data_IF_923822246802
#
_entry.id   IF_923822246802
#
_cell.length_a   1.000
_cell.length_b   1.000
_cell.length_c   1.000
_cell.angle_alpha   90.00
_cell.angle_beta   90.00
_cell.angle_gamma   90.00
#
_symmetry.space_group_name_H-M   'P 1'
#
loop_
_entity.id
_entity.type
_entity.pdbx_description
1 polymer ?
#
# COMPACT_ATOMS: atom_id res chain seq x y z
N UNK A 1 -21.93 32.34 -7.04
CA UNK A 1 -21.01 32.17 -8.02
C UNK A 1 -20.36 32.90 -9.09
N UNK A 2 -19.85 33.48 -8.90
CA UNK A 2 -19.50 34.86 -9.40
C UNK A 2 -19.68 34.56 -11.36
N UNK A 3 -20.52 34.96 -12.21
CA UNK A 3 -20.81 34.91 -13.29
C UNK A 3 -19.51 34.74 -14.44
N UNK A 4 -18.63 35.69 -14.57
CA UNK A 4 -16.81 35.27 -14.65
C UNK A 4 -16.28 34.02 -14.50
N UNK A 5 -15.69 33.65 -13.47
CA UNK A 5 -16.09 32.27 -13.15
C UNK A 5 -16.69 31.15 -13.83
N UNK A 6 -18.10 31.50 -14.13
CA UNK A 6 -18.34 30.59 -15.30
C UNK A 6 -18.14 30.37 -16.35
N UNK A 7 -18.25 31.88 -16.73
CA UNK A 7 -17.93 31.95 -18.38
C UNK A 7 -15.71 31.67 -18.79
N UNK A 8 -15.30 31.70 -17.34
CA UNK A 8 -13.73 31.44 -17.93
C UNK A 8 -13.97 29.60 -17.86
N UNK A 9 -14.61 29.20 -17.15
CA UNK A 9 -15.08 27.24 -17.39
C UNK A 9 -15.54 27.17 -18.64
N UNK A 10 -16.40 27.56 -19.54
CA UNK A 10 -17.15 27.49 -20.73
C UNK A 10 -16.44 27.68 -21.70
N UNK A 11 -14.97 28.56 -21.47
CA UNK A 11 -13.95 29.24 -22.53
C UNK A 11 -13.22 28.21 -22.54
N UNK A 12 -12.95 27.43 -20.99
CA UNK A 12 -12.08 26.37 -20.84
C UNK A 12 -11.96 25.00 -21.46
N UNK A 13 -13.50 24.82 -21.40
CA UNK A 13 -14.43 23.64 -22.15
C UNK A 13 -13.87 23.62 -23.49
N UNK A 14 -14.30 25.05 -24.49
CA UNK A 14 -14.55 25.25 -25.53
C UNK A 14 -13.08 24.64 -25.92
N UNK A 15 -11.93 25.36 -25.47
CA UNK A 15 -10.08 24.90 -25.85
C UNK A 15 -9.51 23.59 -25.60
N UNK A 16 -10.52 23.12 -24.40
CA UNK A 16 -9.81 21.96 -24.30
C UNK A 16 -10.31 20.64 -25.40
N UNK A 17 -11.92 20.79 -25.65
CA UNK A 17 -12.52 19.49 -26.63
C UNK A 17 -12.71 20.86 -27.90
N UNK A 18 -12.03 21.41 -28.34
CA UNK A 18 -12.20 22.32 -29.55
C UNK A 18 -12.45 21.43 -30.80
N UNK A 19 -11.73 20.04 -30.78
CA UNK A 19 -11.95 18.76 -31.90
C UNK A 19 -13.73 18.59 -31.89
N UNK A 20 -14.33 18.61 -30.62
CA UNK A 20 -15.58 18.65 -31.33
C UNK A 20 -16.90 19.76 -31.73
N UNK A 21 -16.14 20.58 -31.58
CA UNK A 21 -17.19 22.01 -32.32
C UNK A 21 -18.20 22.10 -31.74
N UNK A 22 -18.27 22.21 -30.13
CA UNK A 22 -19.15 22.00 -29.12
C UNK A 22 -20.01 23.16 -29.19
N UNK A 23 -21.56 22.98 -29.02
CA UNK A 23 -22.37 23.89 -29.05
C UNK A 23 -22.03 24.47 -27.49
N UNK A 24 -22.84 26.13 -27.52
CA UNK A 24 -22.61 26.40 -25.71
C UNK A 24 -23.52 25.96 -25.04
N UNK A 25 -24.66 25.33 -24.87
CA UNK A 25 -25.22 24.45 -24.22
C UNK A 25 -24.75 23.06 -23.77
N UNK A 26 -23.41 22.61 -24.99
CA UNK A 26 -22.92 21.18 -24.45
C UNK A 26 -21.60 21.78 -23.67
N UNK A 27 -21.17 22.69 -24.27
CA UNK A 27 -20.33 23.31 -23.43
C UNK A 27 -20.04 23.84 -21.78
N UNK A 28 -21.61 24.13 -21.34
CA UNK A 28 -22.48 24.55 -20.09
C UNK A 28 -22.58 23.12 -19.50
N UNK A 29 -23.00 21.81 -19.43
CA UNK A 29 -22.89 21.05 -19.17
C UNK A 29 -21.96 19.76 -19.05
N UNK A 30 -20.73 20.08 -20.08
CA UNK A 30 -19.43 19.54 -19.42
C UNK A 30 -18.92 20.59 -18.49
N UNK A 31 -18.69 21.61 -18.36
CA UNK A 31 -18.42 22.40 -17.28
C UNK A 31 -19.15 21.88 -16.03
N UNK A 32 -20.45 21.76 -16.33
CA UNK A 32 -20.67 21.66 -14.69
C UNK A 32 -20.57 19.64 -14.34
N UNK A 33 -20.39 18.81 -15.06
CA UNK A 33 -19.75 17.91 -14.95
C UNK A 33 -17.96 18.14 -14.21
N UNK A 34 -17.36 18.40 -14.82
CA UNK A 34 -15.96 19.25 -14.86
C UNK A 34 -16.25 19.64 -13.43
N UNK A 35 -16.95 20.10 -13.01
CA UNK A 35 -17.25 21.28 -11.33
C UNK A 35 -17.31 19.89 -10.61
N UNK A 36 -18.53 19.00 -10.95
CA UNK A 36 -18.64 18.22 -9.76
C UNK A 36 -17.45 16.94 -9.79
N UNK A 37 -16.82 16.66 -10.77
CA UNK A 37 -15.89 16.00 -10.79
C UNK A 37 -14.37 16.45 -9.78
N UNK A 38 -14.17 17.91 -9.82
CA UNK A 38 -13.12 18.72 -9.20
C UNK A 38 -13.48 18.96 -7.66
N UNK A 39 -14.65 19.01 -7.45
CA UNK A 39 -15.25 18.71 -6.40
C UNK A 39 -15.42 17.93 -5.26
N UNK A 40 -14.40 16.88 -5.60
CA UNK A 40 -13.57 15.93 -4.49
C UNK A 40 -14.57 14.51 -4.67
N UNK A 41 -15.81 14.46 -4.77
CA UNK A 41 -16.97 13.26 -5.09
C UNK A 41 -16.44 12.04 -5.74
N UNK A 42 -16.56 12.26 -7.00
CA UNK A 42 -16.00 11.84 -7.77
C UNK A 42 -14.68 11.52 -7.83
N UNK A 43 -13.45 12.15 -7.45
CA UNK A 43 -12.50 11.88 -8.18
C UNK A 43 -11.63 11.31 -6.88
N UNK A 44 -12.12 11.16 -5.44
CA UNK A 44 -11.46 10.39 -4.45
C UNK A 44 -11.90 8.92 -4.81
N UNK A 45 -13.09 8.34 -5.22
CA UNK A 45 -13.83 7.12 -4.75
C UNK A 45 -13.79 6.44 -6.45
N UNK A 46 -13.31 6.67 -7.52
CA UNK A 46 -13.26 6.33 -8.74
C UNK A 46 -11.59 5.87 -9.20
N UNK A 47 -11.53 4.95 -10.04
CA UNK A 47 -10.29 4.24 -10.96
C UNK A 47 -9.72 5.13 -11.77
N UNK A 48 -9.14 5.25 -12.44
CA UNK A 48 -8.67 5.64 -14.02
C UNK A 48 -10.26 5.92 -15.33
N UNK A 49 -10.17 4.32 -14.73
CA UNK A 49 -10.99 3.35 -15.67
C UNK A 49 -12.45 3.71 -15.40
N UNK A 50 -12.82 4.00 -14.38
CA UNK A 50 -14.44 4.23 -14.10
C UNK A 50 -14.64 5.87 -13.95
N UNK A 51 -14.13 6.62 -14.10
CA UNK A 51 -13.86 7.76 -14.63
C UNK A 51 -13.82 7.92 -16.02
N UNK A 52 -13.50 7.42 -16.97
CA UNK A 52 -13.71 7.21 -18.10
C UNK A 52 -15.06 6.56 -18.61
N UNK A 53 -15.32 5.88 -18.10
CA UNK A 53 -16.65 5.35 -18.14
C UNK A 53 -17.70 5.82 -17.70
N UNK A 54 -17.68 6.60 -16.92
CA UNK A 54 -18.43 7.59 -16.44
C UNK A 54 -18.52 9.25 -16.93
N UNK A 55 -16.87 9.39 -17.58
CA UNK A 55 -16.91 10.07 -18.80
C UNK A 55 -17.86 10.07 -19.88
N UNK A 56 -17.51 8.81 -20.17
CA UNK A 56 -18.60 8.26 -21.61
C UNK A 56 -20.06 8.65 -21.23
N UNK A 57 -20.09 7.99 -20.20
CA UNK A 57 -21.66 7.73 -20.17
C UNK A 57 -22.22 9.09 -19.89
N UNK A 58 -21.87 10.04 -19.25
CA UNK A 58 -22.16 11.79 -19.40
C UNK A 58 -21.90 12.00 -20.50
N UNK A 59 -20.89 12.02 -21.25
CA UNK A 59 -21.11 12.55 -22.93
C UNK A 59 -21.95 12.14 -24.08
N UNK A 60 -22.27 10.78 -23.69
CA UNK A 60 -23.04 10.13 -24.21
C UNK A 60 -24.71 11.00 -24.31
N UNK A 61 -24.78 11.54 -23.64
CA UNK A 61 -26.27 12.26 -23.13
C UNK A 61 -26.07 14.07 -23.97
N UNK A 62 -25.04 14.05 -23.85
CA UNK A 62 -24.66 15.76 -24.27
C UNK A 62 -24.48 16.31 -25.64
N UNK A 63 -23.59 14.73 -26.17
CA UNK A 63 -22.63 15.24 -27.71
C UNK A 63 -24.06 14.40 -28.40
N UNK A 64 -23.61 14.96 -29.86
CA UNK A 64 -24.46 14.20 -31.03
C UNK A 64 -23.82 12.90 -31.37
N UNK A 65 -24.04 11.86 -32.16
CA UNK A 65 -23.71 10.87 -32.86
C UNK A 65 -21.83 11.10 -33.68
N UNK A 66 -21.91 12.15 -33.98
CA UNK A 66 -20.53 11.98 -34.82
C UNK A 66 -19.44 13.07 -34.08
N UNK A 67 -20.31 13.89 -33.28
CA UNK A 67 -19.18 14.23 -31.97
C UNK A 67 -19.16 13.01 -31.06
N UNK A 68 -20.06 12.57 -30.51
CA UNK A 68 -19.36 11.21 -29.71
C UNK A 68 -18.44 10.17 -30.59
N UNK A 69 -18.80 10.45 -31.98
CA UNK A 69 -17.43 9.53 -32.51
C UNK A 69 -15.94 9.55 -32.27
N UNK A 70 -16.32 11.02 -32.74
CA UNK A 70 -14.78 11.59 -32.44
C UNK A 70 -14.05 12.05 -31.07
N UNK A 71 -15.00 12.24 -29.99
CA UNK A 71 -14.18 12.06 -28.91
C UNK A 71 -14.27 10.47 -28.37
N UNK A 72 -14.65 9.22 -28.98
CA UNK A 72 -14.79 8.09 -28.76
C UNK A 72 -12.98 7.97 -29.49
N UNK A 73 -13.05 8.17 -30.55
CA UNK A 73 -11.31 8.00 -30.93
C UNK A 73 -9.99 8.62 -30.16
N UNK A 74 -10.63 10.08 -29.79
CA UNK A 74 -9.55 10.32 -28.95
C UNK A 74 -9.73 9.98 -27.57
N UNK A 75 -10.53 9.72 -26.84
CA UNK A 75 -10.63 8.98 -25.85
C UNK A 75 -9.84 7.44 -25.27
N UNK A 76 -9.98 6.41 -26.96
CA UNK A 76 -9.50 5.15 -26.86
C UNK A 76 -8.08 5.07 -27.00
N UNK A 77 -7.79 6.83 -27.88
CA UNK A 77 -6.02 6.80 -28.21
C UNK A 77 -5.36 7.18 -26.40
N UNK A 78 -5.93 7.94 -25.68
CA UNK A 78 -5.71 7.85 -24.40
C UNK A 78 -5.56 7.08 -23.53
N UNK A 79 -6.59 6.02 -23.59
CA UNK A 79 -6.63 4.52 -22.87
C UNK A 79 -4.90 4.29 -23.46
N UNK A 80 -5.26 3.60 -24.55
CA UNK A 80 -3.57 3.27 -24.94
C UNK A 80 -2.65 3.85 -24.60
N UNK A 81 -2.42 5.09 -24.64
CA UNK A 81 -1.25 5.83 -24.16
C UNK A 81 -0.66 5.50 -22.45
N UNK A 82 -2.39 5.34 -21.86
CA UNK A 82 -1.96 4.93 -20.42
C UNK A 82 -1.91 3.87 -20.41
N UNK A 83 -2.21 2.89 -20.84
CA UNK A 83 -2.04 1.40 -20.72
C UNK A 83 -0.34 1.25 -21.25
N UNK A 84 -0.27 1.47 -22.34
CA UNK A 84 1.23 1.84 -22.87
C UNK A 84 2.34 2.17 -21.11
N UNK A 85 2.08 3.68 -20.40
CA UNK A 85 2.58 3.83 -19.58
C UNK A 85 2.79 3.26 -18.58
N UNK A 86 1.51 2.57 -17.83
CA UNK A 86 1.21 1.38 -17.65
C UNK A 86 2.32 0.42 -17.42
N UNK A 87 2.53 -0.55 -18.41
CA UNK A 87 3.55 -1.67 -18.70
C UNK A 87 4.63 -0.79 -18.83
N UNK A 88 5.37 0.32 -19.23
CA UNK A 88 6.55 1.08 -19.39
C UNK A 88 7.05 0.93 -17.66
N UNK A 89 5.81 1.70 -16.97
CA UNK A 89 6.15 2.10 -15.60
C UNK A 89 6.50 0.49 -14.72
N UNK A 90 5.78 -0.46 -15.26
CA UNK A 90 6.01 -1.69 -14.60
C UNK A 90 7.37 -2.72 -15.03
N UNK A 91 8.03 -2.32 -15.79
CA UNK A 91 9.34 -2.49 -17.07
C UNK A 91 10.45 -1.70 -16.16
N UNK A 92 10.14 -0.76 -15.06
CA UNK A 92 11.18 0.28 -14.60
C UNK A 92 12.16 -0.68 -13.89
N UNK A 93 13.41 -0.72 -14.38
CA UNK A 93 14.55 -1.23 -13.60
C UNK A 93 14.68 -1.32 -12.09
N UNK A 94 14.12 -0.37 -11.23
CA UNK A 94 13.93 -0.17 -10.25
C UNK A 94 12.91 -0.78 -9.57
N UNK A 95 11.85 -1.20 -10.18
CA UNK A 95 10.87 -2.28 -9.93
C UNK A 95 11.40 -3.58 -9.81
N UNK A 96 12.04 -4.04 -11.01
CA UNK A 96 12.97 -5.21 -10.87
C UNK A 96 14.00 -5.57 -9.79
N UNK A 97 14.80 -4.14 -9.68
CA UNK A 97 15.40 -4.46 -8.06
C UNK A 97 14.77 -4.40 -7.30
N UNK A 98 13.39 -4.26 -7.10
CA UNK A 98 12.86 -3.91 -5.81
C UNK A 98 12.69 -4.94 -5.40
N UNK A 99 12.29 -6.25 -6.38
CA UNK A 99 11.55 -7.47 -6.31
C UNK A 99 12.76 -8.05 -6.10
N UNK A 100 13.84 -8.05 -6.43
CA UNK A 100 14.77 -9.03 -5.98
C UNK A 100 15.33 -8.71 -4.66
N UNK A 101 15.66 -7.68 -4.40
CA UNK A 101 15.77 -7.01 -2.76
C UNK A 101 14.39 -7.77 -1.76
N UNK A 102 13.51 -7.65 -2.61
CA UNK A 102 12.42 -8.20 -1.67
C UNK A 102 12.20 -9.62 -1.44
N UNK A 103 12.66 -10.40 -2.76
CA UNK A 103 12.93 -11.82 -2.60
C UNK A 103 14.11 -12.13 -2.03
N UNK A 104 15.17 -11.69 -1.60
CA UNK A 104 16.41 -11.48 -1.01
C UNK A 104 16.10 -12.04 0.45
N UNK A 105 15.33 -10.86 0.57
CA UNK A 105 14.79 -10.41 2.17
C UNK A 105 13.94 -11.55 2.38
N UNK A 106 13.29 -12.34 2.22
CA UNK A 106 12.41 -13.54 2.39
C UNK A 106 13.69 -14.77 2.34
N UNK A 107 14.55 -14.72 1.76
CA UNK A 107 15.12 -15.79 2.00
C UNK A 107 15.88 -15.67 3.15
N UNK A 108 16.41 -14.45 3.08
CA UNK A 108 17.03 -13.96 5.01
C UNK A 108 16.06 -14.59 5.85
N UNK A 109 15.06 -13.85 6.07
CA UNK A 109 13.75 -14.12 6.90
C UNK A 109 14.03 -15.56 7.48
N UNK A 110 13.20 -16.19 5.78
CA UNK A 110 13.02 -18.11 6.34
C UNK A 110 14.46 -19.05 7.26
N UNK A 111 15.60 -18.44 6.60
CA UNK A 111 16.65 -19.30 6.83
C UNK A 111 17.39 -18.65 7.65
N UNK A 112 17.48 -17.49 7.99
CA UNK A 112 18.08 -17.17 9.35
C UNK A 112 17.74 -16.51 10.81
N UNK A 113 16.49 -15.60 10.19
CA UNK A 113 16.22 -14.30 11.21
C UNK A 113 14.75 -15.58 12.13
N UNK A 114 13.95 -15.80 11.43
CA UNK A 114 13.20 -16.68 12.22
C UNK A 114 13.47 -18.24 12.68
N UNK A 115 14.54 -18.53 12.48
CA UNK A 115 15.09 -20.14 13.43
C UNK A 115 15.43 -19.30 14.50
N UNK A 116 16.51 -18.31 14.23
CA UNK A 116 17.27 -17.73 15.66
C UNK A 116 16.21 -17.24 16.61
N UNK A 117 15.19 -16.32 15.94
CA UNK A 117 14.20 -15.47 16.92
C UNK A 117 13.21 -16.11 17.51
N UNK A 118 12.92 -16.92 16.73
CA UNK A 118 11.29 -18.19 17.46
C UNK A 118 12.44 -19.01 18.32
N UNK A 119 13.56 -19.40 18.44
CA UNK A 119 14.47 -20.43 19.24
C UNK A 119 14.73 -19.22 20.43
N UNK A 120 14.83 -18.38 20.53
CA UNK A 120 15.31 -17.11 21.58
C UNK A 120 13.97 -16.25 22.57
N UNK A 121 12.61 -17.15 21.30
CA UNK A 121 11.39 -15.84 21.69
C UNK A 121 10.55 -16.88 22.10
N UNK A 122 10.40 -18.12 22.01
CA UNK A 122 9.77 -18.94 22.45
C UNK A 122 9.75 -19.77 23.78
N UNK A 123 11.54 -19.54 24.12
CA UNK A 123 11.96 -19.71 25.64
C UNK A 123 10.81 -18.44 26.47
N UNK A 124 10.41 -17.77 26.05
CA UNK A 124 9.38 -16.77 26.96
C UNK A 124 8.64 -16.92 27.13
N UNK A 125 7.62 -17.58 25.84
CA UNK A 125 6.13 -17.79 26.02
C UNK A 125 6.33 -19.02 26.70
N UNK A 126 5.69 -19.03 28.03
CA UNK A 126 6.00 -20.48 28.82
C UNK A 126 4.19 -20.98 28.01
N UNK A 127 4.26 -22.20 28.21
CA UNK A 127 2.86 -23.12 27.96
C UNK A 127 1.98 -22.90 29.07
N UNK A 128 2.46 -22.16 30.13
CA UNK A 128 1.61 -22.22 31.41
C UNK A 128 1.39 -20.92 31.59
N UNK A 129 1.50 -19.59 30.62
CA UNK A 129 1.08 -17.88 30.69
C UNK A 129 -0.14 -18.18 30.68
N UNK A 130 -0.74 -17.52 31.75
CA UNK A 130 -2.08 -16.72 31.49
C UNK A 130 -3.00 -16.63 31.00
N UNK A 131 -2.14 -15.81 29.79
CA UNK A 131 -2.28 -14.91 28.81
C UNK A 131 -2.15 -15.36 27.39
N UNK A 132 -2.02 -16.78 27.13
CA UNK A 132 -1.87 -17.50 25.96
C UNK A 132 -3.21 -17.26 24.81
N UNK A 133 -3.95 -17.20 25.91
CA UNK A 133 -5.76 -17.19 25.16
C UNK A 133 -5.80 -15.34 24.32
N UNK A 134 -5.34 -14.50 25.11
CA UNK A 134 -4.73 -13.25 24.57
C UNK A 134 -3.83 -12.83 23.33
N UNK A 135 -3.08 -13.80 23.70
CA UNK A 135 -1.71 -13.62 22.58
C UNK A 135 -2.58 -14.57 21.39
N UNK A 136 -2.98 -15.54 21.81
CA UNK A 136 -3.86 -16.01 20.32
C UNK A 136 -4.93 -15.47 19.60
N UNK A 137 -5.63 -14.98 20.38
CA UNK A 137 -6.48 -13.84 20.12
C UNK A 137 -5.61 -12.83 19.40
N UNK A 138 -4.63 -11.84 19.51
CA UNK A 138 -4.13 -10.92 19.26
C UNK A 138 -3.29 -11.18 17.75
N UNK A 139 -2.71 -12.53 17.83
CA UNK A 139 -2.74 -13.29 16.53
C UNK A 139 -3.53 -13.67 15.38
N UNK A 140 -4.77 -14.29 15.76
CA UNK A 140 -5.92 -13.95 15.13
C UNK A 140 -6.45 -12.94 14.61
N UNK A 141 -6.47 -11.68 15.31
CA UNK A 141 -6.75 -10.33 14.82
C UNK A 141 -5.37 -9.97 13.78
N UNK A 142 -4.45 -10.08 14.20
CA UNK A 142 -3.62 -9.80 12.83
C UNK A 142 -3.70 -11.00 11.58
N UNK A 143 -3.46 -12.27 11.92
CA UNK A 143 -4.04 -12.59 10.72
C UNK A 143 -5.19 -12.42 10.29
N UNK A 144 -6.34 -11.68 10.57
CA UNK A 144 -7.59 -11.31 9.95
C UNK A 144 -7.46 -9.85 8.89
N UNK A 145 -6.74 -8.69 10.02
CA UNK A 145 -5.77 -7.92 9.31
C UNK A 145 -4.60 -8.34 8.15
N UNK A 146 -4.06 -9.14 7.83
CA UNK A 146 -3.21 -9.31 6.58
C UNK A 146 -4.05 -10.52 5.82
N UNK A 147 -5.00 -11.17 5.98
CA UNK A 147 -6.23 -11.63 4.84
C UNK A 147 -6.84 -10.30 4.44
N UNK A 148 -7.46 -9.19 4.69
CA UNK A 148 -7.85 -8.11 4.40
C UNK A 148 -6.88 -7.42 3.78
N UNK A 149 -5.44 -6.99 4.25
CA UNK A 149 -4.56 -6.07 3.20
C UNK A 149 -3.82 -7.23 1.97
N UNK A 150 -4.48 -8.35 1.93
CA UNK A 150 -4.00 -9.63 0.69
C UNK A 150 -5.45 -9.13 0.46
N UNK A 151 -6.43 -9.37 0.23
CA UNK A 151 -7.49 -8.78 -0.41
C UNK A 151 -8.02 -7.81 -1.35
N UNK A 152 -7.07 -6.97 -0.59
CA UNK A 152 -7.24 -5.18 -0.55
C UNK A 152 -5.98 -5.09 -1.32
N UNK A 153 -4.74 -5.52 -1.78
CA UNK A 153 -3.50 -5.89 -2.77
C UNK A 153 -4.23 -6.41 -4.53
N UNK A 154 -5.22 -7.59 -4.33
CA UNK A 154 -5.44 -8.07 -5.08
C UNK A 154 -6.59 -7.24 -6.06
N UNK A 155 -7.65 -6.63 -5.39
CA UNK A 155 -8.73 -5.91 -5.39
C UNK A 155 -8.23 -4.76 -6.41
N UNK A 156 -7.54 -4.20 -5.41
CA UNK A 156 -6.22 -2.85 -6.21
C UNK A 156 -6.25 -2.96 -7.39
N UNK A 157 -5.18 -3.74 -7.58
CA UNK A 157 -4.63 -4.59 -8.39
C UNK A 157 -5.56 -4.19 -9.68
N UNK A 158 -6.70 -4.99 -10.21
CA UNK A 158 -7.08 -5.59 -10.87
C UNK A 158 -8.41 -4.01 -11.39
N UNK A 159 -8.38 -3.19 -10.23
CA UNK A 159 -9.37 -2.50 -10.38
C UNK A 159 -8.91 -1.17 -10.91
N UNK A 160 -7.40 -0.47 -10.66
CA UNK A 160 -6.52 0.35 -11.03
C UNK A 160 -5.87 0.32 -12.34
N UNK A 161 -5.04 -1.28 -12.40
CA UNK A 161 -4.03 -1.42 -12.99
C UNK A 161 -4.72 -2.46 -14.11
N UNK A 162 -5.90 -3.01 -13.87
CA UNK A 162 -5.88 -4.47 -14.90
C UNK A 162 -5.33 -5.05 -15.61
N UNK A 163 -4.78 -5.60 -15.19
CA UNK A 163 -3.17 -6.40 -15.01
C UNK A 163 -2.24 -6.20 -15.72
N UNK A 164 -1.95 -4.69 -15.93
CA UNK A 164 -0.84 -4.08 -17.15
C UNK A 164 0.25 -3.43 -16.07
N UNK A 165 0.46 -4.40 -14.58
CA UNK A 165 1.64 -4.00 -14.10
C UNK A 165 1.70 -5.19 -12.97
N UNK A 166 2.23 -6.33 -13.89
CA UNK A 166 2.07 -7.76 -12.82
C UNK A 166 3.49 -7.62 -11.84
N UNK A 167 4.46 -6.76 -12.15
CA UNK A 167 5.66 -6.64 -11.55
C UNK A 167 5.01 -6.09 -9.92
N UNK A 168 4.57 -4.85 -10.35
CA UNK A 168 3.99 -4.05 -9.16
C UNK A 168 3.16 -4.93 -8.41
N UNK A 169 2.45 -5.64 -8.60
CA UNK A 169 1.50 -6.53 -7.90
C UNK A 169 2.52 -7.57 -7.23
N UNK A 170 3.01 -8.44 -8.35
CA UNK A 170 4.20 -9.35 -7.44
C UNK A 170 5.24 -8.73 -6.30
N UNK A 171 5.51 -7.59 -6.34
CA UNK A 171 6.21 -6.74 -5.09
C UNK A 171 5.54 -6.87 -3.91
N UNK A 172 4.45 -6.04 -4.17
CA UNK A 172 3.51 -6.05 -3.14
C UNK A 172 3.10 -7.24 -2.72
N UNK A 173 2.82 -8.37 -3.13
CA UNK A 173 2.84 -9.82 -2.48
C UNK A 173 3.84 -10.01 -1.98
N UNK A 174 4.97 -9.71 -1.96
CA UNK A 174 6.59 -9.80 -1.50
C UNK A 174 6.24 -9.33 -0.33
N UNK A 175 5.97 -7.91 -0.71
CA UNK A 175 6.16 -6.94 0.80
C UNK A 175 5.28 -7.66 1.52
N UNK A 176 3.66 -7.76 1.51
CA UNK A 176 3.23 -8.64 2.43
C UNK A 176 3.44 -10.27 2.98
N UNK A 177 3.86 -10.91 1.79
CA UNK A 177 4.81 -11.82 2.73
C UNK A 177 5.55 -11.59 3.72
N UNK A 178 6.91 -10.47 3.09
CA UNK A 178 7.49 -9.75 4.54
C UNK A 178 6.90 -9.21 6.06
N UNK A 179 5.50 -8.69 5.87
CA UNK A 179 5.10 -8.48 7.18
C UNK A 179 4.29 -9.44 7.65
N UNK A 180 4.14 -10.80 6.95
CA UNK A 180 4.09 -12.20 7.38
C UNK A 180 4.85 -12.60 8.24
N UNK A 181 5.81 -12.36 7.72
CA UNK A 181 7.39 -13.37 8.34
C UNK A 181 7.86 -12.23 9.91
N UNK A 182 8.01 -11.23 9.44
CA UNK A 182 8.36 -10.30 10.37
C UNK A 182 6.81 -8.63 10.74
N UNK A 183 6.21 -9.28 11.62
CA UNK A 183 4.97 -8.34 12.03
C UNK A 183 4.91 -6.93 12.15
N UNK A 184 4.88 -5.80 11.49
CA UNK A 184 4.87 -4.24 11.65
C UNK A 184 3.76 -4.03 12.83
N UNK A 185 3.75 -4.00 14.14
CA UNK A 185 2.92 -3.84 14.90
C UNK A 185 2.39 -2.17 15.02
N UNK A 186 3.09 -1.44 14.35
CA UNK A 186 2.80 0.06 14.57
C UNK A 186 1.94 0.28 12.78
N UNK A 187 1.79 -0.55 11.84
CA UNK A 187 0.83 -0.46 10.89
C UNK A 187 -0.69 -1.16 11.55
N UNK A 188 -0.46 -2.14 11.88
CA UNK A 188 -1.70 -3.26 12.65
C UNK A 188 -2.61 -2.01 13.23
N UNK A 189 -1.91 -1.51 14.79
CA UNK A 189 -2.00 -1.17 15.58
C UNK A 189 -3.40 0.16 15.36
N UNK A 190 -3.04 0.60 13.98
CA UNK A 190 -3.98 1.85 13.23
C UNK A 190 -5.45 1.02 12.64
N UNK A 191 -5.21 -0.32 12.25
CA UNK A 191 -6.55 -0.60 11.86
C UNK A 191 -7.32 -1.73 13.46
N UNK A 192 -6.57 -1.68 14.12
CA UNK A 192 -7.13 -1.78 15.08
C UNK A 192 -8.69 -1.87 16.16
N UNK A 193 -9.76 -2.85 16.05
CA UNK A 193 -10.89 -2.00 16.58
C UNK A 193 -10.59 -1.83 18.66
N UNK A 194 -11.98 -1.67 19.02
CA UNK A 194 -11.56 -1.28 20.28
C UNK A 194 -11.17 -1.93 21.45
N UNK A 195 -11.45 -3.50 20.82
CA UNK A 195 -11.50 -4.60 21.91
C UNK A 195 -10.10 -5.09 21.48
N UNK A 196 -9.67 -5.10 20.16
CA UNK A 196 -8.40 -5.81 20.38
C UNK A 196 -7.23 -4.69 20.80
N UNK A 197 -7.25 -3.15 20.88
CA UNK A 197 -6.55 -2.12 21.63
C UNK A 197 -6.66 -2.68 22.78
N UNK A 198 -7.86 -2.69 23.65
CA UNK A 198 -8.47 -2.98 25.08
C UNK A 198 -7.14 -4.20 25.23
N UNK A 199 -7.25 -5.81 24.79
CA UNK A 199 -5.93 -6.67 25.08
C UNK A 199 -4.74 -6.28 24.48
N UNK A 200 -4.26 -5.84 23.90
CA UNK A 200 -3.07 -4.68 23.77
C UNK A 200 -2.50 -4.03 24.81
N UNK A 201 -3.46 -2.72 25.23
CA UNK A 201 -3.33 -2.28 26.49
C UNK A 201 -3.23 -3.10 27.77
N UNK A 202 -4.03 -4.21 27.83
CA UNK A 202 -3.91 -5.35 28.76
C UNK A 202 -2.53 -5.49 28.95
N UNK A 203 -2.15 -5.92 28.02
CA UNK A 203 -0.47 -6.78 27.43
C UNK A 203 0.30 -6.03 27.77
N UNK A 204 -0.07 -4.61 27.23
CA UNK A 204 1.25 -3.42 27.89
C UNK A 204 1.20 -3.38 29.24
N UNK A 205 -0.28 -3.08 30.03
CA UNK A 205 0.33 -2.98 31.43
C UNK A 205 0.43 -4.48 32.46
N UNK A 206 0.44 -5.30 32.06
CA UNK A 206 1.33 -6.90 32.53
C UNK A 206 3.00 -6.85 32.19
N UNK A 207 3.51 -5.36 31.95
CA UNK A 207 5.04 -5.41 31.87
C UNK A 207 5.96 -5.76 32.55
N UNK A 208 6.83 -6.58 32.62
CA UNK A 208 7.85 -6.81 32.93
C UNK A 208 8.87 -7.93 31.99
N UNK A 209 8.53 -8.28 31.01
CA UNK A 209 8.66 -9.91 30.25
C UNK A 209 9.77 -9.39 28.97
N UNK A 210 10.03 -8.56 28.91
CA UNK A 210 11.19 -8.34 27.89
C UNK A 210 12.85 -8.56 28.29
N UNK A 211 13.13 -8.49 29.48
CA UNK A 211 14.40 -8.43 29.80
C UNK A 211 15.65 -9.41 29.43
N UNK A 212 15.31 -10.82 30.11
CA UNK A 212 15.38 -12.29 29.87
C UNK A 212 15.91 -12.25 28.19
N UNK A 213 16.99 -12.25 27.86
CA UNK A 213 17.53 -12.46 26.00
C UNK A 213 17.41 -11.29 25.68
N UNK A 214 16.73 -10.36 26.14
CA UNK A 214 17.23 -8.51 25.26
C UNK A 214 18.28 -8.58 24.76
N UNK A 215 19.46 -8.96 24.83
CA UNK A 215 21.06 -8.36 24.27
C UNK A 215 20.90 -9.37 23.09
N UNK A 216 20.35 -11.31 23.37
CA UNK A 216 20.36 -11.73 22.27
C UNK A 216 19.44 -11.40 21.21
N UNK A 217 18.33 -11.17 21.52
CA UNK A 217 17.12 -10.64 20.50
C UNK A 217 17.86 -9.23 19.77
N UNK A 218 18.32 -8.14 20.18
CA UNK A 218 18.93 -6.94 20.22
C UNK A 218 20.22 -7.40 19.28
N UNK A 219 20.87 -8.52 19.62
CA UNK A 219 22.10 -9.20 18.41
C UNK A 219 21.25 -9.20 16.93
N UNK A 220 20.25 -10.27 17.23
CA UNK A 220 19.55 -10.94 15.76
C UNK A 220 18.94 -9.51 14.69
N UNK A 221 18.44 -8.39 15.25
CA UNK A 221 17.82 -7.94 15.08
C UNK A 221 18.97 -6.43 14.36
N UNK A 222 20.04 -6.79 15.00
CA UNK A 222 21.09 -5.70 14.62
C UNK A 222 21.61 -6.54 13.07
N UNK A 223 21.76 -7.82 13.27
CA UNK A 223 22.02 -8.73 11.85
C UNK A 223 20.63 -8.00 11.03
N UNK A 224 19.63 -8.40 11.34
CA UNK A 224 18.66 -8.35 10.28
C UNK A 224 18.49 -6.51 9.61
N UNK A 225 19.20 -6.25 10.49
CA UNK A 225 19.44 -4.35 10.26
C UNK A 225 20.74 -4.08 9.32
N UNK A 226 21.87 -4.80 9.18
CA UNK A 226 22.78 -4.89 8.58
C UNK A 226 22.50 -5.64 7.33
N UNK A 227 22.11 -6.54 7.51
CA UNK A 227 21.65 -7.29 6.13
C UNK A 227 20.44 -6.58 5.64
N UNK A 228 19.32 -6.10 5.48
CA UNK A 228 18.51 -4.77 5.53
C UNK A 228 19.74 -3.74 4.80
N UNK A 229 20.28 -3.05 5.24
CA UNK A 229 21.54 -1.96 4.86
C UNK A 229 21.73 -2.70 3.75
N UNK A 230 22.63 -3.35 3.36
CA UNK A 230 23.36 -4.26 2.78
C UNK A 230 22.64 -4.23 1.39
N UNK A 231 21.60 -4.71 1.48
CA UNK A 231 20.31 -4.94 0.44
C UNK A 231 20.11 -3.77 -0.37
N UNK A 232 19.90 -2.86 0.49
CA UNK A 232 19.11 -1.65 0.26
C UNK A 232 20.30 -0.78 -0.84
N UNK A 233 22.17 -0.88 -0.26
CA UNK A 233 22.89 -0.56 -0.89
C UNK A 233 23.28 -0.86 -2.57
N UNK A 234 23.22 -2.70 -2.41
CA UNK A 234 22.76 -3.31 -3.84
C UNK A 234 21.88 -2.41 -4.62
N UNK A 235 20.61 -2.80 -4.40
CA UNK A 235 19.61 -2.79 -5.38
C UNK A 235 19.06 -1.70 -5.25
N UNK A 236 18.68 -0.42 -4.75
CA UNK A 236 17.77 0.69 -4.56
C UNK A 236 19.12 2.03 -4.48
N UNK A 237 20.16 2.24 -3.69
CA UNK A 237 21.29 3.57 -3.19
C UNK A 237 21.47 4.24 -4.69
N UNK A 238 21.76 3.25 -5.93
CA UNK A 238 22.47 3.75 -7.02
C UNK A 238 21.15 4.43 -7.95
N UNK A 239 19.57 4.04 -8.14
CA UNK A 239 18.85 4.74 -8.52
C UNK A 239 17.83 5.54 -8.17
N UNK A 240 18.15 6.06 -6.53
CA UNK A 240 17.12 6.88 -6.05
C UNK A 240 18.01 7.29 -4.75
N UNK A 241 19.00 8.26 -4.74
CA UNK A 241 19.76 8.61 -3.96
C UNK A 241 19.20 9.34 -2.74
N UNK A 242 17.85 10.10 -3.46
CA UNK A 242 17.52 11.34 -2.66
C UNK A 242 15.84 10.63 -1.50
N UNK A 243 15.36 9.30 -2.44
CA UNK A 243 14.59 8.18 -1.22
C UNK A 243 15.23 8.11 -0.19
N UNK A 244 16.68 7.44 -0.58
CA UNK A 244 17.76 7.37 0.72
C UNK A 244 17.87 7.65 1.25
N UNK A 245 17.82 8.61 1.62
CA UNK A 245 18.64 10.18 2.13
C UNK A 245 16.99 10.44 3.07
N UNK A 246 16.08 9.81 2.76
CA UNK A 246 14.64 10.30 3.58
C UNK A 246 14.24 9.26 4.75
N UNK A 247 14.68 8.00 4.24
CA UNK A 247 14.56 6.68 4.18
C UNK A 247 14.85 6.54 5.67
N UNK A 248 16.48 7.19 5.49
CA UNK A 248 17.25 7.03 6.93
C UNK A 248 17.21 8.49 7.83
N UNK A 249 15.77 9.13 7.70
CA UNK A 249 15.67 10.29 8.89
C UNK A 249 15.28 10.02 9.85
N UNK A 250 15.26 10.13 10.81
CA UNK A 250 15.30 9.63 12.53
C UNK A 250 13.84 9.08 12.72
N UNK A 251 13.84 8.09 12.87
CA UNK A 251 13.03 7.68 14.19
C UNK A 251 12.26 8.70 15.22
N UNK A 252 11.31 9.31 14.80
CA UNK A 252 10.81 10.06 15.79
C UNK A 252 9.93 9.60 17.42
N UNK A 253 9.96 8.52 16.57
CA UNK A 253 8.74 7.70 18.36
C UNK A 253 9.76 7.56 19.19
N UNK A 254 9.02 7.76 20.45
CA UNK A 254 9.93 7.88 22.04
C UNK A 254 10.48 6.27 21.86
N UNK A 255 11.71 6.02 22.69
CA UNK A 255 12.33 4.57 22.90
C UNK A 255 11.06 3.80 23.34
N UNK A 256 10.56 3.68 24.46
CA UNK A 256 8.91 3.59 24.62
C UNK A 256 8.37 3.07 23.20
N UNK A 257 8.09 3.61 22.63
CA UNK A 257 6.97 3.40 21.71
C UNK A 257 7.73 2.10 20.50
N UNK A 258 9.01 2.85 20.35
CA UNK A 258 9.84 1.37 19.61
C UNK A 258 10.14 0.55 19.69
N UNK A 259 10.62 0.09 21.70
CA UNK A 259 9.78 -0.70 22.50
C UNK A 259 8.78 -1.65 22.42
N UNK A 260 7.77 -1.05 22.42
CA UNK A 260 6.65 -1.47 22.71
C UNK A 260 6.39 -2.44 21.18
N UNK A 261 6.44 -1.19 20.17
CA UNK A 261 6.23 -1.83 18.77
C UNK A 261 7.14 -3.11 18.61
N UNK A 262 8.48 -2.89 18.66
CA UNK A 262 8.95 -4.46 18.49
C UNK A 262 8.66 -5.69 19.36
N UNK A 263 8.21 -5.69 20.53
CA UNK A 263 7.69 -6.79 21.72
C UNK A 263 6.31 -7.08 20.71
N UNK A 264 5.70 -6.61 20.64
CA UNK A 264 3.89 -6.70 19.65
C UNK A 264 4.57 -7.58 18.36
N UNK A 265 5.42 -6.98 17.94
CA UNK A 265 5.86 -7.12 16.64
C UNK A 265 6.52 -8.84 16.40
N UNK A 266 7.38 -9.18 17.88
CA UNK A 266 8.27 -10.71 17.71
C UNK A 266 6.84 -11.19 18.42
N UNK A 267 5.60 -10.85 19.43
CA UNK A 267 4.71 -11.63 19.65
C UNK A 267 3.60 -12.00 18.62
N UNK A 268 3.75 -11.33 17.44
CA UNK A 268 2.96 -12.04 16.46
C UNK A 268 3.51 -12.40 15.42
N UNK A 269 5.16 -12.87 15.56
CA UNK A 269 5.28 -14.08 14.70
C UNK A 269 4.72 -15.24 14.52
N UNK A 270 4.69 -15.68 13.44
CA UNK A 270 3.95 -17.26 13.01
C UNK A 270 5.04 -17.86 12.82
N UNK A 271 5.20 -19.43 12.24
CA UNK A 271 6.46 -19.88 12.23
C UNK A 271 6.02 -20.42 10.55
N UNK A 272 4.83 -20.36 10.52
CA UNK A 272 3.95 -20.70 9.59
C UNK A 272 3.68 -19.76 8.28
N UNK A 273 3.70 -18.16 9.02
CA UNK A 273 3.79 -16.87 8.47
C UNK A 273 2.73 -17.33 8.05
N UNK A 274 1.49 -17.29 9.32
CA UNK A 274 -0.10 -17.42 8.87
C UNK A 274 -0.48 -18.02 7.88
N UNK A 275 0.30 -18.99 6.86
CA UNK A 275 0.29 -19.97 5.44
C UNK A 275 0.16 -18.88 4.32
N UNK A 276 1.31 -17.90 4.43
CA UNK A 276 1.77 -17.37 3.35
C UNK A 276 2.67 -17.54 3.05
N UNK A 277 3.45 -18.69 3.15
CA UNK A 277 4.93 -19.26 2.45
C UNK A 277 4.22 -19.57 1.05
N UNK A 278 5.07 -18.70 0.14
CA UNK A 278 5.52 -19.14 -1.64
C UNK A 278 6.10 -20.57 -1.36
#
# INVERSE_FOLDING_TARGET
MDDQNKRHRVNWIFTRWSHLNLMLEQAQKIAYFDREQRAGVLSSNLSYWERWDYEFYIFGSILNPDQLALYVYERDKKINEYEQSLIDDDNLNSTLKEIERDEEEIKYLEYNFLPAILMKFNNHLSVRDPQNTKYDFLKAEYKSYLDEKHRTIIANHFRHRRGFQPNTLKRRLLKHTNEAMFPQFSEFKKEMDDITKSVVDFLKGQGEHFDHNKEEISSILADLRAFREKAWDNYVKSENPVFYAFSVLDDKRSEEEQNNDLYFSLLLIDKDYYNYKQ
#
